data_IF_800409283441
#
_entry.id   IF_800409283441
#
_cell.length_a   1.000
_cell.length_b   1.000
_cell.length_c   1.000
_cell.angle_alpha   90.00
_cell.angle_beta   90.00
_cell.angle_gamma   90.00
#
_symmetry.space_group_name_H-M   'P 1'
#
loop_
_entity.id
_entity.type
_entity.pdbx_description
1 polymer ?
#
# COMPACT_ATOMS: atom_id res chain seq x y z
N UNK A 1 -5.58 9.01 -13.96
CA UNK A 1 -5.77 8.67 -12.76
C UNK A 1 -6.71 10.21 -12.51
N UNK A 2 -7.82 10.66 -13.15
CA UNK A 2 -7.78 12.66 -13.19
C UNK A 2 -7.83 13.16 -11.49
N UNK A 3 -7.85 12.62 -10.68
CA UNK A 3 -7.97 13.06 -9.40
C UNK A 3 -6.43 12.29 -8.53
N UNK A 4 -6.13 11.29 -8.53
CA UNK A 4 -4.89 11.00 -7.99
C UNK A 4 -3.60 10.86 -8.58
N UNK A 5 -2.80 11.33 -7.32
CA UNK A 5 -1.22 11.03 -7.61
C UNK A 5 -0.70 9.87 -8.10
N UNK A 6 0.40 9.26 -8.72
CA UNK A 6 0.96 7.82 -8.77
C UNK A 6 1.72 7.68 -7.49
N UNK A 7 1.95 8.14 -6.76
CA UNK A 7 2.30 8.05 -4.88
C UNK A 7 1.87 7.33 -4.15
N UNK A 8 2.37 6.18 -3.17
CA UNK A 8 1.97 5.39 -2.23
C UNK A 8 0.87 5.89 -1.75
N UNK A 9 0.24 7.40 -1.14
CA UNK A 9 -0.39 8.47 -0.46
C UNK A 9 -1.35 9.40 -1.22
N UNK A 10 -1.13 9.17 -2.53
CA UNK A 10 -1.82 9.87 -3.61
C UNK A 10 -3.55 9.32 -3.78
N UNK A 11 -3.76 8.69 -3.01
CA UNK A 11 -5.25 7.62 -3.22
C UNK A 11 -6.18 7.48 -1.75
N UNK A 12 -7.37 7.85 -2.18
CA UNK A 12 -8.39 7.98 -0.93
C UNK A 12 -8.34 6.85 0.43
N UNK A 13 -8.07 5.76 -0.25
CA UNK A 13 -7.92 4.74 0.43
C UNK A 13 -6.26 4.42 1.43
N UNK A 14 -5.44 5.32 0.67
CA UNK A 14 -4.30 5.45 1.68
C UNK A 14 -4.61 6.70 2.70
N UNK A 15 -5.45 7.72 2.24
CA UNK A 15 -5.69 9.03 3.06
C UNK A 15 -6.61 8.12 4.05
N UNK A 16 -7.40 7.19 4.05
CA UNK A 16 -8.00 6.61 5.21
C UNK A 16 -7.03 5.91 5.98
N UNK A 17 -6.37 5.25 5.44
CA UNK A 17 -5.25 4.39 6.37
C UNK A 17 -4.54 5.42 7.78
N UNK A 18 -4.16 6.49 6.58
CA UNK A 18 -3.42 7.58 7.60
C UNK A 18 -4.12 7.61 8.84
N UNK A 19 -5.53 8.38 8.61
CA UNK A 19 -6.53 9.09 9.18
C UNK A 19 -6.73 7.84 10.28
N UNK A 20 -6.78 6.40 10.26
CA UNK A 20 -7.06 5.31 10.98
C UNK A 20 -5.91 5.02 12.02
N UNK A 21 -4.86 5.37 11.39
CA UNK A 21 -3.24 5.38 12.07
C UNK A 21 -3.46 6.22 13.36
N UNK A 22 -3.56 7.51 12.59
CA UNK A 22 -3.72 8.99 13.41
C UNK A 22 -4.95 8.64 14.47
N UNK A 23 -6.00 8.57 14.52
CA UNK A 23 -7.07 7.76 15.25
C UNK A 23 -6.47 7.01 16.64
N UNK A 24 -5.55 5.77 16.14
CA UNK A 24 -5.38 4.96 16.89
C UNK A 24 -6.26 3.82 16.36
N UNK A 25 -7.30 4.11 15.76
CA UNK A 25 -8.23 2.88 15.10
C UNK A 25 -8.01 1.75 14.32
N UNK A 26 -6.76 2.22 13.45
CA UNK A 26 -6.44 0.94 12.61
C UNK A 26 -5.85 -0.03 13.25
N UNK A 27 -6.39 -1.05 12.27
CA UNK A 27 -5.72 -3.06 12.58
C UNK A 27 -5.62 -3.64 11.20
N UNK A 28 -4.64 -4.26 11.12
CA UNK A 28 -4.67 -5.45 9.98
C UNK A 28 -6.44 -5.70 9.38
N UNK A 29 -7.22 -6.59 10.71
CA UNK A 29 -8.06 -6.70 10.39
C UNK A 29 -9.40 -5.79 9.90
N UNK A 30 -9.13 -4.87 10.17
CA UNK A 30 -10.17 -3.69 9.78
C UNK A 30 -10.12 -3.22 8.29
N UNK A 31 -8.71 -3.84 7.50
CA UNK A 31 -8.65 -3.50 6.22
C UNK A 31 -8.40 -5.30 5.47
N UNK A 32 -8.85 -5.89 6.16
CA UNK A 32 -8.58 -7.44 5.58
C UNK A 32 -9.56 -7.95 4.74
N UNK A 33 -11.30 -7.11 4.72
CA UNK A 33 -12.12 -7.34 3.63
C UNK A 33 -11.75 -6.93 2.33
N UNK A 34 -10.81 -5.68 2.03
CA UNK A 34 -10.77 -5.43 0.93
C UNK A 34 -9.37 -6.42 0.16
N UNK A 35 -9.07 -7.71 0.74
CA UNK A 35 -8.36 -8.60 -0.06
C UNK A 35 -8.79 -10.06 0.55
N UNK A 36 -10.36 -10.13 0.66
CA UNK A 36 -10.58 -11.47 0.87
C UNK A 36 -11.30 -12.24 -0.93
N UNK A 37 -11.53 -11.28 -1.75
CA UNK A 37 -11.74 -11.97 -3.21
C UNK A 37 -10.88 -12.17 -4.24
N UNK A 38 -10.32 -13.41 -4.62
CA UNK A 38 -9.53 -13.47 -5.32
C UNK A 38 -8.89 -12.42 -6.74
N UNK A 39 -10.26 -11.66 -7.13
CA UNK A 39 -9.49 -10.44 -7.48
C UNK A 39 -9.69 -9.37 -6.94
N UNK A 40 -8.01 -8.76 -6.74
CA UNK A 40 -8.17 -7.64 -5.95
C UNK A 40 -8.88 -6.44 -5.96
N UNK A 41 -9.76 -5.76 -5.28
CA UNK A 41 -10.24 -4.68 -5.47
C UNK A 41 -9.59 -3.61 -6.29
N UNK A 42 -10.59 -2.30 -6.52
CA UNK A 42 -9.24 -1.22 -5.95
C UNK A 42 -9.16 -0.92 -4.44
N UNK A 43 -10.06 -0.86 -3.39
CA UNK A 43 -9.68 -0.39 -2.03
C UNK A 43 -8.09 -1.28 -1.70
N UNK A 44 -8.54 -2.82 -2.07
CA UNK A 44 -6.95 -3.85 -1.83
C UNK A 44 -6.11 -3.26 -2.13
N UNK A 45 -6.01 -2.61 -3.56
CA UNK A 45 -5.04 -2.09 -4.63
C UNK A 45 -4.44 -0.58 -3.70
N UNK A 46 -4.83 0.22 -3.55
CA UNK A 46 -4.95 1.04 -2.97
C UNK A 46 -3.64 1.01 -2.09
N UNK A 47 -4.85 0.02 -0.98
CA UNK A 47 -3.90 -0.36 0.76
C UNK A 47 -3.16 -0.68 0.28
N UNK A 48 -2.86 -1.88 -0.28
CA UNK A 48 -1.61 -2.25 -0.44
C UNK A 48 -0.35 -1.83 -0.29
N UNK A 49 -0.48 -0.29 -1.46
CA UNK A 49 0.54 0.45 -1.89
C UNK A 49 1.54 1.14 -0.93
N UNK A 50 0.22 1.73 0.37
CA UNK A 50 0.42 2.44 1.42
C UNK A 50 0.81 1.85 2.33
N UNK A 51 0.34 0.55 2.61
CA UNK A 51 0.54 -0.19 3.76
C UNK A 51 2.24 -0.73 3.49
N UNK A 52 2.81 -0.93 2.25
CA UNK A 52 4.13 -1.90 1.93
C UNK A 52 5.06 -0.32 2.33
N UNK A 53 4.72 1.03 1.82
CA UNK A 53 5.35 2.19 2.31
C UNK A 53 5.23 2.36 4.05
N UNK A 54 4.37 2.56 4.45
CA UNK A 54 4.39 2.45 5.93
C UNK A 54 5.11 1.53 6.46
N UNK A 55 5.19 0.29 5.93
CA UNK A 55 5.79 -0.91 6.49
C UNK A 55 7.38 -0.65 6.20
N UNK A 56 8.03 0.14 5.42
CA UNK A 56 9.55 0.17 4.83
C UNK A 56 9.43 1.50 6.49
N UNK A 57 8.85 2.49 6.72
CA UNK A 57 9.20 3.75 7.26
C UNK A 57 9.27 2.78 8.66
N UNK A 58 8.08 2.34 8.97
CA UNK A 58 8.16 1.91 10.31
C UNK A 58 8.92 1.00 10.59
N UNK A 59 9.50 0.15 9.74
CA UNK A 59 10.81 -0.52 10.05
C UNK A 59 12.53 0.22 10.18
N UNK A 60 12.16 1.76 9.90
CA UNK A 60 13.29 2.48 9.17
C UNK A 60 14.05 1.64 8.46
N UNK A 61 13.44 1.30 7.54
CA UNK A 61 14.11 1.10 6.27
C UNK A 61 13.98 2.09 5.40
N UNK A 62 13.24 3.00 5.48
CA UNK A 62 12.67 4.39 4.47
C UNK A 62 12.92 5.66 5.38
N UNK A 63 13.14 6.81 5.00
CA UNK A 63 13.02 8.09 5.84
C UNK A 63 11.43 8.14 5.30
N UNK A 64 10.74 9.04 6.62
CA UNK A 64 9.64 9.41 6.21
C UNK A 64 9.19 10.29 5.61
N UNK A 65 7.52 9.93 4.61
CA UNK A 65 7.58 11.51 4.07
C UNK A 65 6.73 12.63 4.35
N UNK A 66 6.72 13.53 3.67
CA UNK A 66 6.04 14.65 4.30
C UNK A 66 4.47 14.33 4.88
N UNK A 67 4.03 13.41 4.65
CA UNK A 67 2.28 12.97 4.74
C UNK A 67 2.52 12.20 5.87
N UNK A 68 3.75 11.36 6.18
CA UNK A 68 3.82 10.39 7.25
C UNK A 68 4.50 10.34 8.64
N UNK A 69 4.93 12.06 8.38
CA UNK A 69 6.44 12.36 9.30
C UNK A 69 5.89 12.57 10.93
N UNK A 70 4.91 12.88 10.87
CA UNK A 70 4.17 13.25 12.43
C UNK A 70 2.94 12.34 12.42
N UNK A 71 3.37 10.92 12.19
CA UNK A 71 2.74 10.13 12.53
C UNK A 71 3.23 8.89 13.61
N UNK A 72 2.57 8.55 14.74
CA UNK A 72 2.95 7.52 15.27
C UNK A 72 2.48 6.17 14.87
N UNK A 73 3.76 5.35 14.44
CA UNK A 73 3.77 4.13 13.78
C UNK A 73 4.13 3.28 14.73
N UNK A 74 4.13 3.48 16.24
CA UNK A 74 5.01 2.45 17.49
C UNK A 74 3.71 1.03 17.06
N UNK A 75 2.44 1.54 17.32
CA UNK A 75 1.53 0.34 16.87
C UNK A 75 0.83 -0.73 15.76
N UNK A 76 1.31 0.19 14.93
CA UNK A 76 1.41 -0.28 13.66
C UNK A 76 3.08 -1.27 13.15
N UNK A 77 3.95 -0.99 14.01
CA UNK A 77 5.33 -1.57 13.68
C UNK A 77 5.14 -2.67 14.34
N UNK A 78 4.24 -2.66 15.99
CA UNK A 78 4.26 -3.77 16.82
C UNK A 78 3.36 -4.86 15.72
N UNK A 79 2.67 -4.73 14.83
CA UNK A 79 1.45 -5.55 14.20
C UNK A 79 2.53 -6.11 13.16
N UNK A 80 3.62 -5.66 12.89
CA UNK A 80 4.16 -6.01 11.38
C UNK A 80 5.12 -7.53 11.76
N UNK A 81 4.35 -8.46 12.06
CA UNK A 81 5.18 -9.95 12.51
C UNK A 81 5.82 -10.22 10.81
N UNK A 82 6.64 -11.24 11.12
CA UNK A 82 7.00 -11.91 9.38
C UNK A 82 6.19 -12.85 8.82
N UNK A 83 4.51 -13.03 9.25
CA UNK A 83 3.90 -13.28 8.77
C UNK A 83 3.21 -12.03 7.98
N UNK A 84 3.11 -11.41 8.83
CA UNK A 84 2.34 -10.24 8.35
C UNK A 84 3.09 -9.44 7.20
N UNK A 85 4.53 -9.40 7.12
CA UNK A 85 5.24 -8.65 5.79
C UNK A 85 5.51 -9.46 4.85
N UNK A 86 5.10 -10.88 4.88
CA UNK A 86 5.19 -11.94 4.02
C UNK A 86 3.75 -11.68 3.03
N UNK A 87 2.46 -11.55 3.74
CA UNK A 87 1.39 -11.02 2.94
C UNK A 87 1.00 -9.68 2.57
N UNK A 88 1.78 -8.71 3.07
CA UNK A 88 2.02 -7.58 2.54
C UNK A 88 2.99 -7.73 0.83
N UNK A 89 4.07 -8.23 1.15
CA UNK A 89 4.95 -8.68 -0.41
C UNK A 89 3.76 -9.00 -1.00
N UNK A 90 2.94 -10.40 -0.76
CA UNK A 90 1.72 -11.04 -1.40
C UNK A 90 0.53 -9.89 -1.93
N UNK A 91 0.18 -9.15 -1.20
CA UNK A 91 -0.69 -8.08 -1.73
C UNK A 91 -0.44 -7.26 -2.26
N UNK A 92 0.94 -7.14 -2.49
CA UNK A 92 1.85 -5.77 -3.02
C UNK A 92 1.61 -6.36 -4.77
N UNK A 93 2.12 -7.48 -5.05
CA UNK A 93 2.60 -8.46 -6.16
C UNK A 93 1.08 -8.48 -6.74
N UNK A 94 -0.05 -8.84 -5.88
CA UNK A 94 -1.64 -8.81 -6.83
C UNK A 94 -1.99 -7.74 -7.09
N UNK A 95 -1.36 -6.95 -6.30
CA UNK A 95 -1.68 -4.80 -6.90
C UNK A 95 -0.96 -4.70 -8.06
N UNK A 96 0.21 -5.20 -8.71
CA UNK A 96 0.86 -5.29 -9.78
C UNK A 96 0.44 -6.26 -10.69
N UNK A 97 -0.29 -7.11 -10.27
CA UNK A 97 -0.93 -7.94 -11.72
C UNK A 97 -2.13 -7.56 -12.44
N UNK A 98 -1.91 -7.72 -13.69
CA UNK A 98 -3.00 -6.96 -14.95
C UNK A 98 -4.21 -8.40 -15.01
N UNK A 99 -4.21 -9.46 -14.04
CA UNK A 99 -4.99 -10.40 -14.65
C UNK A 99 -5.71 -10.25 -13.07
N UNK A 100 -5.70 -9.67 -12.11
CA UNK A 100 -6.29 -9.98 -10.78
C UNK A 100 -6.35 -8.78 -10.23
N UNK A 101 -6.15 -8.13 -10.55
CA UNK A 101 -5.91 -6.43 -9.92
C UNK A 101 -7.14 -5.13 -10.47
N UNK A 102 -8.16 -4.79 -10.06
CA UNK A 102 -9.07 -3.76 -10.50
C UNK A 102 -8.04 -2.57 -10.78
N UNK A 103 -7.02 -2.14 -9.67
CA UNK A 103 -6.43 -1.24 -9.78
C UNK A 103 -5.37 -1.19 -10.37
N UNK A 104 -5.13 -2.18 -11.26
CA UNK A 104 -4.05 -2.29 -12.57
C UNK A 104 -4.95 -2.04 -13.24
N UNK A 105 -6.07 -2.28 -13.55
CA UNK A 105 -7.11 -2.18 -14.51
C UNK A 105 -7.36 -0.93 -14.96
N UNK A 106 -7.86 0.46 -13.55
CA UNK A 106 -8.26 1.86 -13.69
C UNK A 106 -6.67 2.27 -14.15
N UNK A 107 -5.46 2.08 -14.09
CA UNK A 107 -4.63 2.80 -14.17
C UNK A 107 -4.31 2.79 -15.60
N UNK A 108 -4.46 1.08 -15.84
CA UNK A 108 -4.40 0.73 -17.89
C UNK A 108 -5.25 1.88 -18.63
N UNK A 109 -6.69 1.97 -17.92
CA UNK A 109 -7.78 3.18 -18.41
C UNK A 109 -6.95 4.48 -18.49
N UNK A 110 -6.60 4.50 -17.51
CA UNK A 110 -5.65 6.17 -17.69
C UNK A 110 -4.74 6.94 -18.35
N UNK A 111 -3.68 5.90 -19.05
CA UNK A 111 -2.80 5.64 -19.38
C UNK A 111 -1.78 5.15 -19.48
N UNK A 112 -0.62 4.71 -20.26
CA UNK A 112 0.62 3.97 -20.44
C UNK A 112 1.69 4.31 -19.74
N UNK A 113 1.79 5.91 -19.56
CA UNK A 113 2.18 6.43 -18.72
C UNK A 113 2.71 6.89 -17.14
N UNK A 114 1.24 7.21 -17.49
CA UNK A 114 0.56 6.86 -15.64
C UNK A 114 0.49 5.67 -15.13
N UNK A 115 0.30 4.58 -15.60
CA UNK A 115 0.56 3.08 -15.40
C UNK A 115 1.83 3.03 -14.90
N UNK A 116 2.46 2.92 -15.93
CA UNK A 116 4.78 2.93 -15.51
C UNK A 116 4.55 3.46 -14.65
N UNK A 117 4.57 4.46 -13.94
CA UNK A 117 4.73 5.73 -12.94
C UNK A 117 4.31 5.12 -11.75
N UNK A 118 3.23 4.71 -11.65
CA UNK A 118 1.98 4.11 -10.45
C UNK A 118 3.13 2.75 -10.16
N UNK A 119 3.47 1.76 -11.22
CA UNK A 119 3.97 0.63 -11.12
C UNK A 119 5.00 0.70 -10.30
N UNK A 120 6.43 1.16 -11.52
CA UNK A 120 7.41 1.74 -10.26
C UNK A 120 7.56 2.10 -8.91
N UNK A 121 6.69 3.28 -8.74
CA UNK A 121 6.55 3.55 -7.83
C UNK A 121 5.84 2.08 -6.38
N UNK A 122 4.94 1.52 -6.63
CA UNK A 122 5.00 0.22 -5.65
C UNK A 122 5.95 -0.84 -5.65
N UNK A 123 6.39 -1.16 -7.36
CA UNK A 123 7.52 -2.21 -7.43
C UNK A 123 8.71 -2.19 -6.89
N UNK A 124 9.30 -0.38 -6.42
CA UNK A 124 10.25 0.09 -5.63
C UNK A 124 9.66 -0.67 -4.23
N UNK A 125 9.08 -0.37 -3.57
CA UNK A 125 8.32 -0.34 -2.55
C UNK A 125 8.45 -1.87 -2.20
N UNK A 126 8.03 -2.88 -2.78
CA UNK A 126 7.91 -4.14 -3.03
C UNK A 126 9.12 -5.03 -3.02
N UNK A 127 9.82 -4.71 -3.62
CA UNK A 127 11.61 -4.84 -3.79
C UNK A 127 11.94 -5.39 -2.37
N UNK A 128 12.39 -3.25 -2.22
CA UNK A 128 12.81 -3.03 -1.14
C UNK A 128 12.14 -3.73 0.77
N UNK A 129 10.44 -4.20 0.42
CA UNK A 129 9.89 -4.73 1.14
C UNK A 129 10.67 -6.12 1.13
N UNK A 130 10.81 -7.21 0.32
CA UNK A 130 11.04 -8.25 0.03
C UNK A 130 12.83 -8.79 0.56
N UNK A 131 13.25 -7.62 0.42
CA UNK A 131 15.27 -7.71 1.30
C UNK A 131 14.83 -7.76 3.22
N UNK A 132 13.76 -7.33 3.66
CA UNK A 132 13.59 -7.46 4.74
C UNK A 132 13.00 -8.72 5.25
N UNK A 133 12.68 -9.71 4.71
CA UNK A 133 11.17 -10.54 4.93
C UNK A 133 12.29 -12.24 4.52
#
# INVERSE_FOLDING_TARGET
MGTWGTGPFDNDGAADLLGEIEDGTFSFDAVEWAFDDGHLTTDGGEFAGALIELALIALEARDPSEEVADLDLDDFRAALTPDRLRWLVQQGERALSEESSEVYELWAEAGEDELEEWRMAIARSLTELRELV
#
